data_IF_940862080961
#
_entry.id   IF_940862080961
#
_cell.length_a   1.000
_cell.length_b   1.000
_cell.length_c   1.000
_cell.angle_alpha   90.00
_cell.angle_beta   90.00
_cell.angle_gamma   90.00
#
_symmetry.space_group_name_H-M   'P 1'
#
loop_
_entity.id
_entity.type
_entity.pdbx_description
1 polymer ?
#
# COMPACT_ATOMS: atom_id res chain seq x y z
N UNK A 1 -10.52 -23.67 17.36
CA UNK A 1 -10.62 -22.19 16.30
C UNK A 1 -9.70 -21.50 16.73
N UNK A 2 -8.43 -20.97 15.42
CA UNK A 2 -6.99 -20.53 15.61
C UNK A 2 -7.49 -19.18 15.19
N UNK A 3 -7.77 -18.41 16.09
CA UNK A 3 -7.59 -16.55 15.80
C UNK A 3 -6.58 -16.88 14.67
N UNK A 4 -6.19 -15.82 13.55
CA UNK A 4 -5.47 -15.57 12.64
C UNK A 4 -3.95 -15.40 13.48
N UNK A 5 -3.18 -15.78 13.84
CA UNK A 5 -2.33 -15.46 14.78
C UNK A 5 -1.68 -14.03 14.36
N UNK A 6 -1.06 -13.14 15.47
CA UNK A 6 -0.76 -11.78 15.29
C UNK A 6 0.78 -11.92 14.28
N UNK A 7 0.60 -11.53 13.76
CA UNK A 7 1.84 -11.33 12.46
C UNK A 7 3.00 -12.03 13.00
N UNK A 8 3.82 -12.61 12.21
CA UNK A 8 4.64 -13.64 13.20
C UNK A 8 5.90 -12.10 12.84
N UNK A 9 6.77 -12.59 14.30
CA UNK A 9 8.07 -11.63 14.03
C UNK A 9 8.98 -10.95 13.16
N UNK A 10 9.12 -11.62 12.24
CA UNK A 10 9.29 -11.93 10.52
C UNK A 10 8.52 -11.10 10.21
N UNK A 11 7.38 -11.44 9.75
CA UNK A 11 6.57 -10.08 8.74
C UNK A 11 6.52 -9.06 9.75
N UNK A 12 5.79 -8.91 10.92
CA UNK A 12 6.37 -7.51 11.53
C UNK A 12 7.98 -6.72 10.96
N UNK A 13 8.80 -7.55 11.19
CA UNK A 13 9.69 -6.85 10.92
C UNK A 13 10.41 -6.63 9.37
N UNK A 14 9.52 -7.19 8.90
CA UNK A 14 10.20 -6.80 6.95
C UNK A 14 8.65 -5.57 6.96
N UNK A 15 7.85 -5.77 7.82
CA UNK A 15 6.76 -4.55 7.44
C UNK A 15 6.93 -3.55 8.09
N UNK A 16 7.54 -3.30 9.33
CA UNK A 16 8.05 -2.08 9.83
C UNK A 16 9.47 -1.75 9.58
N UNK A 17 10.23 -2.00 8.78
CA UNK A 17 11.94 -2.00 8.48
C UNK A 17 11.75 -0.23 8.11
N UNK A 18 12.74 0.19 7.83
CA UNK A 18 12.78 1.37 7.76
C UNK A 18 13.32 1.55 5.90
N UNK A 19 12.54 3.01 5.46
CA UNK A 19 12.74 2.80 4.16
C UNK A 19 13.95 3.59 3.83
N UNK A 20 15.38 3.89 2.95
CA UNK A 20 15.97 4.33 3.11
C UNK A 20 16.70 4.77 2.08
N UNK A 21 16.32 4.12 0.90
CA UNK A 21 15.99 5.04 -0.19
C UNK A 21 15.26 6.19 -0.81
N UNK A 22 15.11 6.62 -2.13
CA UNK A 22 15.14 7.35 -3.02
C UNK A 22 13.64 6.75 -4.05
N UNK A 23 12.72 6.90 -3.72
CA UNK A 23 11.36 5.93 -4.42
C UNK A 23 10.94 6.67 -5.71
N UNK A 24 11.37 7.10 -6.59
CA UNK A 24 10.96 8.12 -7.90
C UNK A 24 9.39 7.06 -7.91
N UNK A 25 9.22 5.92 -8.46
CA UNK A 25 8.02 5.36 -8.50
C UNK A 25 7.62 4.62 -7.51
N UNK A 26 5.84 4.71 -7.26
CA UNK A 26 5.42 3.87 -6.08
C UNK A 26 4.36 3.06 -6.96
N UNK A 27 4.22 1.70 -6.93
CA UNK A 27 2.70 1.09 -7.61
C UNK A 27 2.27 0.90 -6.44
N UNK A 28 0.88 1.20 -6.13
CA UNK A 28 0.04 0.41 -4.95
C UNK A 28 -1.42 -0.30 -5.70
N UNK A 29 -1.71 -1.37 -4.99
CA UNK A 29 -2.91 -2.01 -5.61
C UNK A 29 -3.23 -2.50 -4.43
N UNK A 30 -4.97 -3.17 -4.59
CA UNK A 30 -5.25 -4.03 -3.27
C UNK A 30 -5.94 -4.91 -3.70
N UNK A 31 -5.69 -6.29 -2.70
CA UNK A 31 -6.24 -7.49 -3.11
C UNK A 31 -7.63 -7.16 -1.94
N UNK A 32 -9.20 -8.00 -3.06
CA UNK A 32 -9.71 -8.28 -2.28
C UNK A 32 -9.39 -9.44 -1.18
N UNK A 33 -9.95 -9.50 0.14
CA UNK A 33 -9.93 -10.69 0.52
C UNK A 33 -10.76 -11.13 1.65
N UNK A 34 -11.73 -12.26 1.14
CA UNK A 34 -12.43 -13.03 2.13
C UNK A 34 -12.18 -13.51 3.13
N UNK A 35 -12.27 -13.38 4.15
CA UNK A 35 -11.72 -13.51 5.86
C UNK A 35 -12.67 -13.66 6.22
N UNK A 36 -12.46 -14.91 7.49
CA UNK A 36 -13.41 -15.37 8.78
C UNK A 36 -12.65 -14.09 9.74
N UNK A 37 -13.48 -13.56 10.25
CA UNK A 37 -13.65 -12.64 11.44
C UNK A 37 -14.93 -13.03 12.55
N UNK A 38 -14.93 -13.30 13.53
CA UNK A 38 -15.59 -12.83 14.60
C UNK A 38 -16.77 -13.67 14.46
N UNK A 39 -16.35 -14.82 14.02
CA UNK A 39 -17.47 -16.07 13.42
C UNK A 39 -18.15 -15.91 12.60
N UNK A 40 -18.02 -14.38 11.32
CA UNK A 40 -18.25 -14.01 10.62
C UNK A 40 -17.41 -14.00 9.55
N UNK A 41 -18.07 -14.48 7.73
CA UNK A 41 -17.13 -13.84 6.91
C UNK A 41 -17.55 -12.96 6.21
N UNK A 42 -16.55 -11.85 6.14
CA UNK A 42 -16.11 -10.23 5.91
C UNK A 42 -14.92 -10.76 4.50
N UNK A 43 -15.41 -9.38 3.84
CA UNK A 43 -14.21 -8.98 2.72
C UNK A 43 -13.36 -7.65 3.32
N UNK A 44 -11.86 -8.02 3.21
CA UNK A 44 -11.19 -7.07 4.05
C UNK A 44 -10.08 -6.22 2.50
N UNK A 45 -9.89 -5.36 2.72
CA UNK A 45 -8.61 -5.22 1.47
C UNK A 45 -7.47 -5.19 2.19
N UNK A 46 -6.44 -6.24 1.27
CA UNK A 46 -4.95 -5.83 1.44
C UNK A 46 -4.02 -4.81 0.64
N UNK A 47 -4.12 -3.91 1.13
CA UNK A 47 -3.29 -2.69 0.06
C UNK A 47 -1.34 -3.01 -0.07
N UNK A 48 -0.68 -3.22 -0.82
CA UNK A 48 0.31 -3.48 -1.22
C UNK A 48 0.77 -2.14 -1.56
N UNK A 49 1.83 -2.10 -1.05
CA UNK A 49 3.08 -1.10 -1.97
C UNK A 49 4.41 -1.62 -2.47
N UNK A 50 4.14 -1.35 -3.39
CA UNK A 50 5.98 -1.91 -4.00
C UNK A 50 6.17 -0.56 -5.12
N UNK A 51 7.57 -0.15 -4.77
CA UNK A 51 8.57 0.68 -5.29
C UNK A 51 9.53 0.49 -6.00
N UNK A 52 10.00 1.17 -7.18
CA UNK A 52 11.72 1.43 -7.71
C UNK A 52 11.97 2.58 -7.36
N UNK A 53 13.25 1.64 -7.05
CA UNK A 53 14.82 2.64 -6.18
C UNK A 53 15.26 3.36 -7.08
N UNK A 54 15.63 4.44 -7.11
CA UNK A 54 16.59 5.80 -7.50
C UNK A 54 17.70 4.76 -8.34
N UNK A 55 18.13 3.59 -7.92
CA UNK A 55 19.19 2.58 -8.58
C UNK A 55 18.48 1.55 -9.52
N UNK A 56 17.34 1.59 -9.74
CA UNK A 56 16.27 0.87 -10.75
C UNK A 56 15.60 -0.29 -9.67
N UNK A 57 16.30 -0.90 -8.39
CA UNK A 57 16.21 -1.99 -7.85
C UNK A 57 14.17 -1.70 -7.41
N UNK A 58 13.35 -2.97 -7.93
CA UNK A 58 12.25 -3.19 -7.51
C UNK A 58 12.04 -4.14 -5.70
N UNK A 59 11.39 -3.32 -4.84
CA UNK A 59 11.04 -3.94 -3.87
C UNK A 59 9.71 -3.55 -3.09
N UNK A 60 8.79 -4.77 -2.43
CA UNK A 60 7.76 -4.28 -2.03
C UNK A 60 7.98 -3.48 -0.51
N UNK A 61 7.57 -2.19 -0.21
CA UNK A 61 7.53 -1.43 0.42
C UNK A 61 6.80 -2.17 1.85
N UNK A 62 5.61 -2.60 1.61
CA UNK A 62 4.76 -3.04 2.84
C UNK A 62 3.31 -3.51 2.46
N UNK A 63 2.78 -4.09 3.51
CA UNK A 63 1.30 -4.59 3.02
C UNK A 63 0.68 -4.20 4.42
N UNK A 64 -0.68 -3.40 4.23
CA UNK A 64 -1.56 -3.43 5.80
C UNK A 64 -3.21 -3.71 5.06
N UNK A 65 -3.89 -4.64 6.15
CA UNK A 65 -4.61 -5.35 5.86
C UNK A 65 -5.84 -4.02 6.44
N UNK A 66 -6.87 -3.63 5.58
CA UNK A 66 -7.82 -2.51 5.52
C UNK A 66 -8.71 -3.30 5.46
N UNK A 67 -10.21 -2.25 6.39
CA UNK A 67 -11.52 -2.81 6.16
C UNK A 67 -12.21 -2.49 4.75
N UNK A 68 -12.18 -1.25 3.69
CA UNK A 68 -12.08 -1.14 2.22
C UNK A 68 -11.10 -0.45 1.75
N UNK A 69 -11.23 -0.09 0.36
CA UNK A 69 -10.12 0.64 -0.59
C UNK A 69 -10.55 2.13 -0.60
N UNK A 70 -11.23 2.66 0.84
CA UNK A 70 -11.64 3.87 1.22
C UNK A 70 -10.60 4.69 1.05
N UNK A 71 -10.65 6.72 1.49
CA UNK A 71 -9.74 7.31 1.04
C UNK A 71 -9.21 7.24 2.61
N UNK A 72 -9.62 6.96 3.84
CA UNK A 72 -9.24 7.01 5.06
C UNK A 72 -8.07 5.71 4.87
N UNK A 73 -8.67 4.82 4.47
CA UNK A 73 -7.39 3.50 4.56
C UNK A 73 -6.13 3.80 3.60
N UNK A 74 -6.27 4.45 2.83
CA UNK A 74 -4.88 4.73 1.61
C UNK A 74 -4.20 5.87 2.19
N UNK A 75 -5.44 7.05 2.67
CA UNK A 75 -4.69 7.84 3.40
C UNK A 75 -3.74 7.25 4.67
N UNK A 76 -4.44 6.40 5.39
CA UNK A 76 -3.26 6.21 6.11
C UNK A 76 -2.12 5.12 5.81
N UNK A 77 -2.61 4.14 5.23
CA UNK A 77 -1.36 3.43 4.56
C UNK A 77 -0.10 4.31 4.03
N UNK A 78 -0.43 5.08 3.32
CA UNK A 78 0.75 6.15 2.60
C UNK A 78 1.45 6.40 3.97
N UNK A 79 0.57 7.69 4.94
CA UNK A 79 0.91 8.16 6.28
C UNK A 79 1.77 6.93 6.92
N UNK A 80 1.61 5.84 6.98
CA UNK A 80 2.51 4.83 7.78
C UNK A 80 4.26 4.26 6.74
N UNK A 81 3.69 4.56 5.40
CA UNK A 81 4.94 4.12 4.55
C UNK A 81 5.87 5.54 4.85
N UNK A 82 5.41 6.79 4.84
CA UNK A 82 6.26 7.90 5.39
C UNK A 82 6.55 8.22 6.33
N UNK A 83 5.98 7.76 7.70
CA UNK A 83 6.53 7.45 8.74
C UNK A 83 7.67 6.63 9.10
N UNK A 84 7.74 5.61 7.94
CA UNK A 84 8.96 4.42 7.79
C UNK A 84 10.00 5.52 6.99
N UNK A 85 10.11 6.57 6.17
CA UNK A 85 11.06 7.12 5.53
C UNK A 85 10.87 6.92 4.32
N UNK A 86 9.56 6.79 3.87
CA UNK A 86 9.37 6.95 2.08
C UNK A 86 9.15 8.63 1.50
N UNK A 87 10.31 8.64 0.39
CA UNK A 87 10.19 9.48 0.11
C UNK A 87 10.64 9.97 -1.25
N UNK A 88 11.20 11.02 -2.10
CA UNK A 88 11.57 10.71 -3.45
C UNK A 88 10.12 10.49 -4.87
N UNK A 89 9.42 10.45 -3.72
CA UNK A 89 8.11 9.75 -5.00
C UNK A 89 7.49 10.97 -5.99
N UNK A 90 7.76 10.81 -7.52
CA UNK A 90 7.13 11.09 -8.34
C UNK A 90 6.40 10.94 -9.05
N UNK A 91 5.93 9.59 -9.09
CA UNK A 91 4.83 8.90 -9.94
C UNK A 91 4.38 8.15 -8.96
N UNK A 92 2.71 8.45 -8.41
CA UNK A 92 2.31 6.67 -7.88
C UNK A 92 1.57 6.16 -9.04
N UNK A 93 1.86 5.01 -9.33
CA UNK A 93 0.89 4.48 -10.47
C UNK A 93 -0.25 3.27 -9.63
N UNK A 94 -1.66 2.96 -9.89
CA UNK A 94 -2.33 2.41 -9.03
C UNK A 94 -3.96 2.19 -10.26
N UNK A 95 -4.80 1.17 -10.04
CA UNK A 95 -6.05 1.46 -10.85
C UNK A 95 -6.25 2.67 -10.81
N UNK A 96 -7.77 3.05 -10.94
CA UNK A 96 -8.65 4.75 -10.76
C UNK A 96 -9.36 4.76 -9.59
N UNK A 97 -9.20 3.74 -8.71
CA UNK A 97 -10.15 3.89 -7.74
C UNK A 97 -10.31 5.36 -6.67
N UNK A 98 -11.23 5.69 -6.55
CA UNK A 98 -11.58 7.03 -6.21
C UNK A 98 -10.82 7.43 -4.85
N UNK A 99 -10.73 6.81 -4.04
CA UNK A 99 -10.60 7.25 -2.85
C UNK A 99 -8.65 6.60 -2.83
N UNK A 100 -8.52 5.73 -3.58
CA UNK A 100 -6.91 5.96 -3.69
C UNK A 100 -6.18 7.27 -4.24
N UNK A 101 -6.83 7.20 -5.54
CA UNK A 101 -6.23 8.78 -6.52
C UNK A 101 -6.18 9.66 -5.33
N UNK A 102 -7.71 9.98 -4.77
CA UNK A 102 -7.35 11.13 -3.64
C UNK A 102 -6.45 11.39 -2.75
N UNK A 103 -6.10 10.10 -2.34
CA UNK A 103 -4.97 9.90 -0.89
C UNK A 103 -3.52 10.26 -1.74
N UNK A 104 -3.50 9.66 -2.77
CA UNK A 104 -2.19 9.63 -3.40
C UNK A 104 -1.70 10.99 -3.46
N UNK A 105 -2.77 11.76 -4.31
CA UNK A 105 -2.96 13.35 -4.49
C UNK A 105 -2.73 14.29 -3.17
N UNK A 106 -3.21 14.03 -1.98
CA UNK A 106 -3.12 14.21 -1.00
C UNK A 106 -1.76 14.04 -0.83
N UNK A 107 -1.08 12.71 -0.34
CA UNK A 107 0.04 13.17 0.85
C UNK A 107 1.17 12.62 -0.69
N UNK A 108 1.41 12.85 -1.72
CA UNK A 108 2.34 13.04 -2.30
C UNK A 108 1.75 14.44 -3.09
N UNK A 109 2.55 15.64 -2.64
CA UNK A 109 1.62 17.40 -3.42
C UNK A 109 2.81 17.10 -4.60
N UNK A 110 2.53 17.55 -5.45
CA UNK A 110 2.94 17.43 -7.10
C UNK A 110 3.92 16.31 -7.51
N UNK A 111 3.19 14.43 -7.63
CA UNK A 111 3.24 13.67 -7.63
C UNK A 111 2.42 13.66 -9.56
N UNK A 112 2.84 13.24 -10.20
CA UNK A 112 2.46 12.69 -11.73
C UNK A 112 1.59 11.05 -11.13
N UNK A 113 0.22 11.10 -11.33
CA UNK A 113 -0.68 9.81 -11.71
C UNK A 113 -0.66 9.09 -12.31
N UNK A 114 -0.41 8.27 -12.57
CA UNK A 114 -0.76 7.11 -13.87
C UNK A 114 -1.56 5.86 -13.29
N UNK A 115 -2.98 5.90 -14.11
CA UNK A 115 -3.22 4.51 -14.34
C UNK A 115 -2.65 3.39 -14.63
N UNK A 116 -2.73 2.19 -13.85
CA UNK A 116 -1.97 0.90 -14.31
C UNK A 116 -2.64 0.40 -15.56
N UNK A 117 -1.75 0.36 -16.75
CA UNK A 117 -2.60 -0.31 -17.96
C UNK A 117 -3.12 -2.15 -17.53
N UNK A 118 -2.17 -2.93 -16.70
CA UNK A 118 -2.63 -4.37 -16.48
C UNK A 118 -3.85 -4.01 -16.18
N UNK A 119 -4.58 -2.88 -15.41
CA UNK A 119 -6.18 -2.63 -14.66
C UNK A 119 -6.65 -1.87 -15.90
N UNK A 120 -6.43 -1.65 -17.23
CA UNK A 120 -7.10 -1.31 -18.27
C UNK A 120 -7.48 -2.24 -19.25
N UNK A 121 -6.81 -3.31 -19.30
CA UNK A 121 -7.02 -4.20 -19.68
C UNK A 121 -8.57 -5.52 -20.35
#
# INVERSE_FOLDING_TARGET
MRSVPASTPRVRAFNERRLTAEYPFVLVDALVLTVREEDCVVSKAALIASAIRADGVREILGIQIGDSESFATWDDFFKWLKGRGLKGVRWVISDSHAGLVEAARKQFQGVAWQRCQVHLM
#
